data_IF_682345482549
#
_entry.id   IF_682345482549
#
_cell.length_a   1.000
_cell.length_b   1.000
_cell.length_c   1.000
_cell.angle_alpha   90.00
_cell.angle_beta   90.00
_cell.angle_gamma   90.00
#
_symmetry.space_group_name_H-M   'P 1'
#
loop_
_entity.id
_entity.type
_entity.pdbx_description
1 polymer ?
#
# COMPACT_ATOMS: atom_id res chain seq x y z
N UNK A 1 -12.78 -3.73 19.15
CA UNK A 1 -12.16 -4.75 19.00
C UNK A 1 -11.60 -4.95 17.74
N UNK A 2 -13.07 -5.51 16.86
CA UNK A 2 -12.59 -5.90 15.47
C UNK A 2 -12.61 -4.90 14.41
N UNK A 3 -12.85 -3.45 14.59
CA UNK A 3 -12.72 -2.07 13.95
C UNK A 3 -10.59 -2.18 13.90
N UNK A 4 -10.26 -2.15 15.33
CA UNK A 4 -9.27 -2.36 15.60
C UNK A 4 -8.13 -3.32 14.60
N UNK A 5 -8.59 -4.77 15.05
CA UNK A 5 -7.96 -6.16 14.36
C UNK A 5 -7.93 -5.63 12.86
N UNK A 6 -9.07 -5.17 12.24
CA UNK A 6 -9.17 -4.80 10.45
C UNK A 6 -8.57 -3.77 10.47
N UNK A 7 -7.94 -3.14 10.77
CA UNK A 7 -6.79 -2.01 11.18
C UNK A 7 -5.58 -2.95 10.47
N UNK A 8 -5.17 -3.46 12.13
CA UNK A 8 -4.05 -3.86 11.87
C UNK A 8 -3.76 -4.94 10.86
N UNK A 9 -4.86 -5.83 10.28
CA UNK A 9 -4.37 -6.62 8.80
C UNK A 9 -4.34 -5.70 8.00
N UNK A 10 -4.84 -4.89 7.55
CA UNK A 10 -4.59 -3.83 6.18
C UNK A 10 -3.21 -2.91 6.29
N UNK A 11 -2.93 -2.89 7.29
CA UNK A 11 -1.15 -2.44 8.01
C UNK A 11 -0.75 -3.19 7.56
N UNK A 12 -0.90 -4.38 8.12
CA UNK A 12 0.12 -5.75 7.65
C UNK A 12 0.05 -6.10 6.69
N UNK A 13 -0.95 -6.09 5.71
CA UNK A 13 -1.04 -6.67 4.30
C UNK A 13 -0.40 -5.65 3.12
N UNK A 14 -0.13 -4.22 3.33
CA UNK A 14 0.39 -3.09 2.85
C UNK A 14 2.02 -3.41 3.20
N UNK A 15 2.72 -3.53 4.53
CA UNK A 15 3.85 -4.22 4.74
C UNK A 15 4.28 -5.32 3.79
N UNK A 16 3.59 -6.62 4.15
CA UNK A 16 3.46 -7.89 3.31
C UNK A 16 3.98 -7.91 1.48
N UNK A 17 2.74 -6.76 1.09
CA UNK A 17 3.24 -6.40 -0.62
C UNK A 17 3.90 -5.90 -0.94
N UNK A 18 3.91 -4.96 0.42
CA UNK A 18 5.54 -4.01 0.15
C UNK A 18 6.90 -4.62 -0.11
N UNK A 19 6.55 -5.82 1.06
CA UNK A 19 8.47 -6.49 1.26
C UNK A 19 8.27 -6.97 -0.12
N UNK A 20 7.66 -7.99 -0.40
CA UNK A 20 6.59 -8.77 -1.74
C UNK A 20 7.43 -7.94 -3.26
N UNK A 21 6.62 -7.12 -3.61
CA UNK A 21 7.03 -5.88 -4.39
C UNK A 21 8.53 -6.01 -4.45
N UNK A 22 9.41 -6.05 -3.27
CA UNK A 22 10.91 -5.81 -3.11
C UNK A 22 11.80 -7.19 -3.52
N UNK A 23 10.99 -8.15 -3.54
CA UNK A 23 11.95 -9.23 -2.83
C UNK A 23 11.40 -10.44 -3.95
N UNK A 24 10.34 -10.15 -4.19
CA UNK A 24 9.95 -11.25 -4.86
C UNK A 24 9.84 -11.17 -6.94
N UNK A 25 10.83 -12.10 -7.39
CA UNK A 25 10.31 -11.70 -8.86
C UNK A 25 9.67 -11.99 -9.67
N UNK A 26 8.23 -12.33 -9.47
CA UNK A 26 7.01 -12.27 -9.81
C UNK A 26 6.63 -11.30 -9.82
N UNK A 27 6.93 -9.63 -8.97
CA UNK A 27 6.54 -8.76 -8.80
C UNK A 27 7.53 -7.79 -9.27
N UNK A 28 8.18 -6.72 -8.89
CA UNK A 28 9.26 -6.42 -9.20
C UNK A 28 10.74 -6.82 -8.89
N UNK A 29 10.70 -7.03 -7.56
CA UNK A 29 12.30 -7.54 -6.85
C UNK A 29 13.34 -6.98 -7.18
N UNK A 30 13.69 -5.84 -7.02
CA UNK A 30 14.77 -5.14 -6.87
C UNK A 30 15.75 -5.25 -5.95
N UNK A 31 15.41 -5.81 -4.76
CA UNK A 31 15.89 -6.22 -3.53
C UNK A 31 15.79 -7.75 -3.23
N UNK A 32 16.34 -8.85 -3.89
CA UNK A 32 15.88 -10.51 -3.86
C UNK A 32 16.49 -10.81 -3.00
N UNK A 33 17.71 -10.23 -2.43
CA UNK A 33 18.76 -11.01 -0.97
C UNK A 33 17.94 -9.78 0.35
N UNK A 34 17.11 -9.38 0.52
CA UNK A 34 16.81 -8.41 1.54
C UNK A 34 16.17 -9.49 2.69
N UNK A 35 17.15 -9.11 4.09
CA UNK A 35 17.06 -9.92 4.70
C UNK A 35 16.61 -9.20 6.23
N UNK A 36 15.74 -8.45 6.16
CA UNK A 36 15.50 -7.64 7.27
C UNK A 36 14.12 -8.32 8.41
N UNK A 37 14.70 -7.97 9.81
CA UNK A 37 13.61 -7.99 10.75
C UNK A 37 12.44 -7.48 10.70
N UNK A 38 11.38 -7.67 11.25
CA UNK A 38 10.14 -7.01 11.32
C UNK A 38 10.16 -5.69 11.80
N UNK A 39 11.15 -5.50 12.75
CA UNK A 39 11.77 -4.34 13.52
C UNK A 39 12.44 -3.12 12.77
N UNK A 40 13.33 -3.42 11.86
CA UNK A 40 13.98 -2.73 10.76
C UNK A 40 13.21 -2.72 9.34
N UNK A 41 12.17 -3.29 8.75
CA UNK A 41 10.71 -2.75 8.02
C UNK A 41 9.55 -2.02 8.87
N UNK A 42 10.01 -2.22 10.16
CA UNK A 42 8.70 -0.87 10.55
C UNK A 42 9.66 0.45 10.82
N UNK A 43 10.52 0.64 10.89
CA UNK A 43 12.00 1.12 11.17
C UNK A 43 11.83 2.05 9.67
N UNK A 44 11.23 1.75 8.34
CA UNK A 44 11.98 1.93 6.80
C UNK A 44 12.96 1.78 6.68
N UNK A 45 13.92 0.46 6.88
CA UNK A 45 15.18 0.49 6.53
C UNK A 45 15.73 -0.05 5.73
N UNK A 46 14.60 -0.47 4.53
CA UNK A 46 13.92 -1.17 3.63
C UNK A 46 14.26 0.15 2.19
N UNK A 47 15.21 -0.31 1.04
CA UNK A 47 15.08 0.49 -0.42
C UNK A 47 13.72 0.81 -0.51
N UNK A 48 13.67 1.59 -1.67
CA UNK A 48 12.25 2.50 -1.74
C UNK A 48 11.07 3.16 -0.87
N UNK A 49 10.43 3.42 -1.31
CA UNK A 49 9.01 4.17 -0.76
C UNK A 49 7.87 3.88 -1.19
N UNK A 50 6.49 3.99 -0.30
CA UNK A 50 5.34 3.66 -0.80
C UNK A 50 4.26 4.56 -0.59
N UNK A 51 3.87 5.96 -0.90
CA UNK A 51 3.59 7.05 -0.59
C UNK A 51 2.21 6.77 -1.02
N UNK A 52 1.23 7.55 0.08
CA UNK A 52 -0.38 7.00 0.23
C UNK A 52 -0.84 8.57 -0.60
N UNK A 53 -1.64 8.49 -1.41
CA UNK A 53 -2.45 10.14 -1.53
C UNK A 53 -2.78 10.55 -0.30
N UNK A 54 -2.98 11.71 0.03
CA UNK A 54 -3.74 12.26 1.49
C UNK A 54 -2.46 12.33 2.65
N UNK A 55 -1.38 11.84 2.19
CA UNK A 55 0.17 12.11 3.21
C UNK A 55 0.83 13.10 2.92
N UNK A 56 1.79 13.72 3.80
CA UNK A 56 2.21 15.25 3.71
C UNK A 56 2.96 15.32 1.99
N UNK A 57 3.13 13.84 1.70
CA UNK A 57 4.19 14.00 0.10
C UNK A 57 3.33 13.43 -0.92
N UNK A 58 2.40 13.56 -0.55
CA UNK A 58 1.30 13.23 -2.12
C UNK A 58 0.29 13.93 -1.03
N UNK A 59 -0.38 15.11 -0.76
CA UNK A 59 -1.64 15.48 -0.26
C UNK A 59 -3.03 15.49 -1.11
N UNK A 60 -2.97 15.73 -2.37
CA UNK A 60 -3.72 15.60 -3.07
C UNK A 60 -4.71 13.75 -3.28
N UNK A 61 -5.82 14.08 -2.62
CA UNK A 61 -6.56 13.08 -2.46
C UNK A 61 -7.36 12.35 -3.92
N UNK A 62 -7.00 13.52 -4.82
CA UNK A 62 -7.56 13.17 -6.11
C UNK A 62 -6.95 11.89 -6.65
N UNK A 63 -5.29 11.59 -6.71
CA UNK A 63 -4.45 10.79 -7.42
C UNK A 63 -4.86 9.25 -6.71
N UNK A 64 -5.95 8.98 -5.79
CA UNK A 64 -6.88 7.94 -5.82
C UNK A 64 -7.80 7.24 -7.17
N UNK A 65 -8.26 8.40 -7.71
CA UNK A 65 -8.99 8.31 -8.88
C UNK A 65 -8.18 7.21 -9.68
N UNK A 66 -6.68 7.99 -10.22
CA UNK A 66 -5.65 7.08 -10.74
C UNK A 66 -5.51 5.79 -10.43
N UNK A 67 -5.22 5.38 -9.00
CA UNK A 67 -4.86 4.16 -8.61
C UNK A 67 -6.14 3.44 -8.58
N UNK A 68 -7.00 3.88 -8.46
CA UNK A 68 -8.76 3.24 -8.55
C UNK A 68 -8.58 2.30 -10.06
N UNK A 69 -8.27 3.56 -11.25
CA UNK A 69 -8.16 3.24 -12.83
C UNK A 69 -7.20 2.50 -13.19
N UNK A 70 -6.02 1.94 -12.59
CA UNK A 70 -4.74 1.66 -12.94
C UNK A 70 -5.34 0.24 -12.62
N UNK A 71 -5.42 -0.01 -11.73
CA UNK A 71 -5.85 -1.30 -10.48
C UNK A 71 -6.90 -1.99 -10.72
N UNK A 72 -7.93 -1.20 -11.35
CA UNK A 72 -9.21 -1.75 -11.45
C UNK A 72 -9.87 -2.25 -9.88
N UNK A 73 -9.70 -1.41 -9.45
CA UNK A 73 -9.65 -2.13 -7.72
C UNK A 73 -11.04 -2.28 -7.75
N UNK A 74 -11.92 -2.08 -7.40
CA UNK A 74 -13.76 -2.30 -7.37
C UNK A 74 -13.91 -3.18 -7.85
N UNK A 75 -13.32 -3.36 -9.31
CA UNK A 75 -13.81 -5.13 -10.18
C UNK A 75 -12.96 -6.25 -9.76
N UNK A 76 -11.95 -5.85 -9.07
CA UNK A 76 -11.04 -6.93 -8.97
C UNK A 76 -11.14 -6.95 -6.95
N UNK A 77 -11.84 -6.33 -6.48
CA UNK A 77 -12.57 -6.24 -4.83
C UNK A 77 -14.13 -6.93 -5.15
N UNK A 78 -14.35 -7.23 -6.23
CA UNK A 78 -16.04 -8.07 -6.48
C UNK A 78 -16.89 -6.68 -5.83
N UNK A 79 -16.49 -5.67 -6.16
CA UNK A 79 -17.52 -4.08 -5.78
C UNK A 79 -17.35 -4.11 -4.26
N UNK A 80 -16.31 -4.70 -3.78
CA UNK A 80 -16.42 -4.57 -1.84
C UNK A 80 -15.66 -3.40 -1.68
N UNK A 81 -14.67 -2.71 -2.60
CA UNK A 81 -13.39 -1.70 -2.17
C UNK A 81 -13.88 -0.53 -2.99
N UNK A 82 -14.64 0.47 -2.51
CA UNK A 82 -15.08 1.50 -3.24
C UNK A 82 -14.93 2.73 -2.56
N UNK A 83 -14.39 4.12 -3.27
CA UNK A 83 -13.92 5.37 -3.13
C UNK A 83 -15.36 6.15 -2.96
N UNK A 84 -15.64 6.50 -1.86
CA UNK A 84 -16.82 7.40 -1.69
C UNK A 84 -16.72 8.98 -2.93
N UNK A 85 -17.62 9.72 -2.79
CA UNK A 85 -17.74 11.09 -3.45
C UNK A 85 -16.43 12.07 -2.61
N UNK A 86 -16.21 11.60 -1.66
CA UNK A 86 -15.17 12.18 -1.14
C UNK A 86 -13.38 11.85 -0.81
N UNK A 87 -13.29 10.72 -1.85
CA UNK A 87 -12.16 9.61 -1.64
C UNK A 87 -11.50 9.48 -0.39
N UNK A 88 -12.55 8.43 0.44
CA UNK A 88 -12.18 7.92 1.28
C UNK A 88 -12.37 6.34 1.10
N UNK A 89 -11.71 5.01 1.21
CA UNK A 89 -11.35 3.99 1.06
C UNK A 89 -12.72 3.02 2.07
N UNK A 90 -13.45 2.53 0.97
CA UNK A 90 -14.40 2.05 2.18
C UNK A 90 -13.93 0.42 1.60
N UNK A 91 -13.85 -0.36 2.29
CA UNK A 91 -14.05 -0.37 4.17
C UNK A 91 -13.05 0.51 4.54
N UNK A 92 -12.93 1.12 5.59
CA UNK A 92 -12.31 2.06 6.59
C UNK A 92 -10.31 1.58 6.10
N UNK A 93 -11.07 0.35 6.79
CA UNK A 93 -9.74 -0.25 7.05
C UNK A 93 -8.68 -0.88 5.30
N UNK A 94 -8.70 -0.11 5.03
CA UNK A 94 -7.86 0.23 3.66
C UNK A 94 -6.70 1.01 3.67
N UNK A 95 -5.99 -0.07 2.58
CA UNK A 95 -4.52 0.99 2.22
C UNK A 95 -4.28 0.93 0.68
N UNK A 96 -3.74 2.16 0.20
CA UNK A 96 -3.38 2.25 -1.20
C UNK A 96 -1.93 3.26 -1.58
N UNK A 97 -1.13 2.95 -2.54
CA UNK A 97 0.14 3.74 -2.61
C UNK A 97 0.70 3.29 -4.43
N UNK A 98 1.48 4.09 -4.34
CA UNK A 98 2.18 4.20 -5.43
C UNK A 98 3.65 3.88 -4.51
N UNK A 99 4.20 2.48 -5.32
CA UNK A 99 5.80 2.22 -4.93
C UNK A 99 7.03 2.92 -5.82
N UNK A 100 7.77 3.37 -5.14
CA UNK A 100 8.96 3.61 -6.15
C UNK A 100 10.22 3.22 -5.40
N UNK A 101 10.87 2.07 -6.40
CA UNK A 101 12.30 1.41 -6.67
C UNK A 101 13.59 2.31 -5.99
N UNK A 102 13.69 3.46 -6.39
CA UNK A 102 14.41 4.21 -6.39
C UNK A 102 15.29 4.89 -4.82
N UNK A 103 16.84 4.59 -4.86
CA UNK A 103 17.42 4.09 -3.32
C UNK A 103 17.42 5.77 -2.60
N UNK A 104 17.16 7.17 -3.30
CA UNK A 104 16.93 8.42 -3.10
C UNK A 104 15.33 8.93 -3.10
#
# INVERSE_FOLDING_TARGET
MLEALADRLAEAFAELIHHKIRTDPDFWGYVPEENLSLSDMLKVKYVGIRPAPGYPTQPDHREKDTLWRLLDAENLSGGKMVLTESLMMMPAASVCALCFAHEK
#
